data_IF_203126556503
#
_entry.id   IF_203126556503
#
_cell.length_a   1.000
_cell.length_b   1.000
_cell.length_c   1.000
_cell.angle_alpha   90.00
_cell.angle_beta   90.00
_cell.angle_gamma   90.00
#
_symmetry.space_group_name_H-M   'P 1'
#
loop_
_entity.id
_entity.type
_entity.pdbx_description
1 polymer ?
#
# COMPACT_ATOMS: atom_id res chain seq x y z
N UNK A 1 14.86 0.36 2.76
CA UNK A 1 15.21 -0.52 2.78
C UNK A 1 15.59 -1.54 2.41
N UNK A 2 16.92 -2.14 2.75
CA UNK A 2 18.07 -1.97 1.43
C UNK A 2 18.46 -3.68 1.70
N UNK A 3 17.77 -4.62 2.46
CA UNK A 3 17.83 -5.80 2.63
C UNK A 3 16.58 -7.01 3.30
N UNK A 4 15.84 -7.49 2.74
CA UNK A 4 15.37 -8.79 2.96
C UNK A 4 16.33 -9.44 3.03
N UNK A 5 16.99 -10.00 4.22
CA UNK A 5 18.09 -11.11 3.98
C UNK A 5 17.35 -12.24 5.10
N UNK A 6 17.54 -13.71 4.47
CA UNK A 6 16.97 -14.52 5.21
C UNK A 6 18.36 -15.02 5.63
N UNK A 7 18.66 -15.46 6.61
CA UNK A 7 19.34 -16.24 7.44
C UNK A 7 19.16 -17.76 7.32
N UNK A 8 20.41 -18.23 7.19
CA UNK A 8 20.15 -20.01 6.88
C UNK A 8 19.93 -20.86 8.25
N UNK A 9 20.13 -20.32 8.99
CA UNK A 9 18.92 -20.36 10.99
C UNK A 9 17.89 -20.13 10.80
N UNK A 10 16.91 -20.64 10.72
CA UNK A 10 15.01 -19.99 10.62
C UNK A 10 14.74 -19.98 12.13
N UNK A 11 16.19 -19.58 13.17
CA UNK A 11 15.58 -19.31 14.81
C UNK A 11 16.23 -17.80 15.58
N UNK A 12 16.83 -17.27 13.61
CA UNK A 12 17.24 -15.87 14.33
C UNK A 12 16.41 -14.31 13.73
N UNK A 13 16.61 -13.29 14.21
CA UNK A 13 15.41 -12.56 13.82
C UNK A 13 16.04 -11.81 12.53
N UNK A 14 14.63 -11.41 11.80
CA UNK A 14 15.05 -10.79 10.66
C UNK A 14 15.52 -9.02 10.85
N UNK A 15 16.78 -8.96 10.84
CA UNK A 15 17.25 -7.58 10.95
C UNK A 15 17.21 -6.85 9.69
N UNK A 16 16.03 -5.43 9.73
CA UNK A 16 16.15 -4.69 8.23
C UNK A 16 17.00 -3.32 8.41
N UNK A 17 18.04 -3.47 8.49
CA UNK A 17 19.28 -2.94 8.78
C UNK A 17 19.39 -1.61 7.54
N UNK A 18 19.22 -0.28 8.29
CA UNK A 18 19.25 0.94 7.67
C UNK A 18 20.64 1.36 7.74
N UNK A 19 21.84 1.47 7.18
CA UNK A 19 23.13 1.74 7.85
C UNK A 19 24.01 1.61 8.99
N UNK A 20 23.61 0.48 9.30
CA UNK A 20 24.07 0.23 10.87
C UNK A 20 22.83 0.62 11.69
N UNK A 21 21.62 0.91 11.75
CA UNK A 21 21.00 1.15 12.46
C UNK A 21 19.37 0.47 11.82
N UNK A 22 19.04 -0.30 13.04
CA UNK A 22 17.92 -1.15 12.74
C UNK A 22 16.71 -0.25 13.45
N UNK A 23 15.95 0.21 12.38
CA UNK A 23 14.73 1.00 12.15
C UNK A 23 13.48 -0.18 12.94
N UNK A 24 13.59 -0.67 12.29
CA UNK A 24 12.62 -2.35 12.59
C UNK A 24 13.41 -3.64 12.85
N UNK A 25 13.24 -4.22 14.27
CA UNK A 25 13.82 -5.63 14.23
C UNK A 25 12.45 -6.37 13.93
N UNK A 26 12.46 -7.78 13.09
CA UNK A 26 11.42 -8.56 13.23
C UNK A 26 12.02 -10.29 13.61
N UNK A 27 11.81 -10.33 15.21
CA UNK A 27 12.02 -11.55 15.43
C UNK A 27 11.30 -13.00 15.10
N UNK A 28 12.10 -13.80 14.29
CA UNK A 28 12.06 -15.18 13.72
C UNK A 28 10.55 -15.64 14.61
N UNK A 29 9.23 -15.56 14.92
CA UNK A 29 8.34 -16.56 15.47
C UNK A 29 7.95 -17.59 14.65
N UNK A 30 8.37 -17.81 13.06
CA UNK A 30 8.47 -18.72 12.41
C UNK A 30 7.30 -20.53 12.47
N UNK A 31 8.64 -20.41 13.67
CA UNK A 31 7.63 -22.22 13.86
C UNK A 31 6.53 -21.78 14.79
N UNK A 32 6.12 -20.80 15.74
CA UNK A 32 5.50 -20.83 16.54
C UNK A 32 3.78 -20.38 15.52
N UNK A 33 4.28 -19.48 14.58
CA UNK A 33 3.21 -19.12 13.34
C UNK A 33 2.47 -20.65 12.29
N UNK A 34 3.95 -21.15 11.87
CA UNK A 34 3.47 -22.25 11.54
C UNK A 34 2.66 -23.78 12.63
N UNK A 35 2.90 -23.44 14.08
CA UNK A 35 2.25 -24.23 14.87
C UNK A 35 0.42 -23.78 14.67
N UNK A 36 0.54 -22.64 14.70
CA UNK A 36 -0.76 -21.91 14.77
C UNK A 36 -1.57 -22.27 13.02
N UNK A 37 -0.92 -22.45 11.92
CA UNK A 37 -1.35 -22.92 10.72
C UNK A 37 -0.63 -23.39 10.06
N UNK A 38 -0.91 -24.86 10.35
CA UNK A 38 -0.33 -25.88 9.89
C UNK A 38 -0.44 -26.12 8.22
N UNK A 39 -1.78 -25.98 7.93
CA UNK A 39 -2.07 -26.35 6.26
C UNK A 39 -1.31 -24.57 5.13
N UNK A 40 -0.36 -24.57 5.82
CA UNK A 40 0.11 -22.80 5.46
C UNK A 40 1.64 -23.11 5.00
N UNK A 41 2.31 -23.39 4.01
CA UNK A 41 3.54 -23.64 3.68
C UNK A 41 4.85 -21.92 4.20
N UNK A 42 5.88 -22.93 4.79
CA UNK A 42 6.43 -22.29 5.98
C UNK A 42 7.01 -20.78 5.37
N UNK A 43 7.52 -20.89 4.00
CA UNK A 43 8.22 -19.22 3.30
C UNK A 43 6.52 -18.37 3.63
N UNK A 44 4.98 -19.06 3.27
CA UNK A 44 3.81 -18.09 3.64
C UNK A 44 3.92 -17.79 4.68
N UNK A 45 3.98 -18.54 5.97
CA UNK A 45 4.26 -18.11 7.62
C UNK A 45 5.09 -16.99 7.35
N UNK A 46 6.36 -16.90 7.14
CA UNK A 46 7.46 -16.32 6.89
C UNK A 46 6.87 -14.90 6.73
N UNK A 47 6.49 -14.74 5.45
CA UNK A 47 5.98 -13.68 4.53
C UNK A 47 4.75 -13.33 5.29
N UNK A 48 3.99 -13.70 5.63
CA UNK A 48 2.53 -13.14 6.75
C UNK A 48 3.18 -12.54 8.43
N UNK A 49 4.22 -13.57 8.58
CA UNK A 49 4.38 -13.35 10.00
C UNK A 49 4.56 -11.84 10.42
N UNK A 50 6.17 -11.44 9.15
CA UNK A 50 6.90 -10.83 8.86
C UNK A 50 6.46 -9.59 8.36
N UNK A 51 5.43 -9.50 7.74
CA UNK A 51 4.51 -8.50 7.09
C UNK A 51 3.53 -8.01 8.24
N UNK A 52 3.41 -8.94 9.13
CA UNK A 52 2.60 -8.68 10.57
C UNK A 52 2.96 -7.75 11.55
N UNK A 53 4.37 -8.00 12.09
CA UNK A 53 5.00 -7.25 12.83
C UNK A 53 5.35 -6.03 12.08
N UNK A 54 5.89 -6.09 10.59
CA UNK A 54 5.92 -4.13 10.15
C UNK A 54 5.20 -3.56 10.47
N UNK A 55 3.62 -4.19 9.58
CA UNK A 55 2.38 -3.33 9.90
C UNK A 55 2.36 -2.82 11.58
N UNK A 56 2.48 -3.44 12.51
CA UNK A 56 2.52 -3.05 13.63
C UNK A 56 3.77 -2.30 14.14
N UNK A 57 4.85 -2.24 13.56
CA UNK A 57 5.97 -1.05 14.28
C UNK A 57 5.60 0.34 12.97
N UNK A 58 5.40 0.13 11.71
CA UNK A 58 4.93 0.99 11.11
C UNK A 58 4.64 2.26 11.53
N UNK A 59 2.94 1.67 12.23
CA UNK A 59 2.10 2.70 13.10
C UNK A 59 3.12 4.11 14.04
N UNK A 60 4.24 3.00 14.77
CA UNK A 60 5.12 3.86 15.43
C UNK A 60 5.51 4.88 15.15
N UNK A 61 5.82 5.05 13.65
CA UNK A 61 6.76 5.78 12.49
C UNK A 61 5.61 7.00 12.12
N UNK A 62 4.42 6.89 12.02
CA UNK A 62 4.13 7.48 11.54
C UNK A 62 3.15 6.90 10.14
N UNK A 63 3.41 5.76 9.81
CA UNK A 63 2.79 5.13 8.57
C UNK A 63 1.64 4.00 8.55
N UNK A 64 0.99 3.74 7.77
CA UNK A 64 0.04 3.13 7.61
C UNK A 64 0.58 2.31 6.29
N UNK A 65 -0.36 0.90 5.95
CA UNK A 65 0.07 0.23 5.56
C UNK A 65 -1.73 -0.22 4.54
N UNK A 66 -1.90 0.78 3.19
CA UNK A 66 -2.83 0.74 2.35
C UNK A 66 -2.98 -0.55 1.39
N UNK A 67 -3.88 -1.43 1.26
CA UNK A 67 -4.35 -2.63 0.36
C UNK A 67 -4.57 -0.99 -1.00
N UNK A 68 -3.77 -1.43 -1.80
CA UNK A 68 -4.11 -1.19 -2.96
C UNK A 68 -3.09 -0.95 -3.78
N UNK A 69 -3.09 -0.60 -5.11
CA UNK A 69 -2.08 -0.70 -6.33
C UNK A 69 -1.30 0.64 -6.66
N UNK A 70 -0.46 0.84 -6.16
CA UNK A 70 0.55 2.46 -6.66
C UNK A 70 1.10 2.29 -7.31
N UNK A 71 1.17 3.36 -8.52
CA UNK A 71 1.66 3.28 -9.97
C UNK A 71 2.34 5.13 -9.45
N UNK A 72 3.45 5.16 -10.23
CA UNK A 72 4.16 5.95 -10.44
C UNK A 72 3.93 6.63 -11.53
N UNK A 73 3.68 7.99 -12.14
CA UNK A 73 3.55 8.68 -13.29
C UNK A 73 4.77 10.04 -12.86
N UNK A 74 5.29 10.35 -13.91
CA UNK A 74 6.24 11.37 -13.69
C UNK A 74 6.42 11.83 -12.60
N UNK A 75 7.06 10.53 -11.42
CA UNK A 75 7.42 10.54 -10.28
C UNK A 75 6.49 10.96 -9.08
N UNK A 76 5.21 11.24 -9.36
CA UNK A 76 4.19 10.99 -8.30
C UNK A 76 3.75 9.60 -8.58
N UNK A 77 2.93 9.33 -6.83
CA UNK A 77 2.37 7.98 -6.93
C UNK A 77 0.93 8.44 -7.11
N UNK A 78 0.02 7.83 -7.66
CA UNK A 78 -1.21 7.22 -7.91
C UNK A 78 -1.65 5.90 -7.33
N UNK A 79 -2.54 5.97 -6.22
CA UNK A 79 -2.77 5.08 -5.24
C UNK A 79 -3.92 4.53 -5.62
N UNK A 80 -4.51 3.21 -6.13
CA UNK A 80 -5.94 2.45 -6.45
C UNK A 80 -6.28 1.61 -5.26
N UNK A 81 -7.16 1.46 -4.35
CA UNK A 81 -7.80 0.78 -3.67
C UNK A 81 -9.44 0.72 -3.66
N UNK A 82 -9.30 -0.86 -3.34
CA UNK A 82 -11.02 -1.17 -3.64
C UNK A 82 -10.68 -2.70 -3.32
N UNK A 83 -11.95 -2.85 -2.80
CA UNK A 83 -12.12 -5.05 -2.28
C UNK A 83 -11.59 -5.66 -2.16
N UNK A 84 -10.65 -7.05 -2.19
CA UNK A 84 -9.72 -7.42 -3.32
C UNK A 84 -10.85 -8.01 -4.48
N UNK A 85 -9.79 -8.33 -5.72
CA UNK A 85 -10.80 -8.61 -6.87
C UNK A 85 -11.54 -7.91 -7.76
N UNK A 86 -12.04 -6.35 -7.34
CA UNK A 86 -12.53 -5.24 -7.79
C UNK A 86 -11.99 -4.60 -9.26
N UNK A 87 -10.47 -4.99 -9.23
CA UNK A 87 -9.29 -4.62 -10.39
C UNK A 87 -8.61 -3.50 -10.20
N UNK A 88 -7.86 -3.14 -9.18
CA UNK A 88 -6.99 -2.45 -8.86
C UNK A 88 -5.61 -2.98 -9.79
N UNK A 89 -4.99 -3.96 -10.06
CA UNK A 89 -4.04 -4.69 -10.55
C UNK A 89 -4.27 -4.11 -12.14
N UNK A 90 -5.49 -4.07 -12.77
CA UNK A 90 -6.00 -3.93 -13.91
C UNK A 90 -5.91 -2.43 -14.00
N UNK A 91 -6.36 -1.91 -12.81
CA UNK A 91 -6.38 -0.31 -13.66
C UNK A 91 -5.13 0.24 -13.47
N UNK A 92 -4.38 -0.49 -12.67
CA UNK A 92 -2.15 0.02 -12.41
C UNK A 92 -2.18 -0.83 -14.01
N UNK A 93 -2.51 -1.39 -14.46
CA UNK A 93 -2.07 -2.30 -15.69
C UNK A 93 -2.73 -1.01 -17.02
N UNK A 94 -3.74 -0.33 -16.89
CA UNK A 94 -4.08 0.51 -17.68
C UNK A 94 -3.20 1.67 -18.20
N UNK A 95 -3.24 2.58 -16.91
CA UNK A 95 -1.74 3.00 -16.68
C UNK A 95 -0.59 3.21 -16.99
N UNK A 96 -0.26 1.74 -17.22
CA UNK A 96 0.99 1.26 -17.52
C UNK A 96 1.16 1.24 -19.39
N UNK A 97 -0.01 0.71 -19.76
CA UNK A 97 -0.38 1.05 -20.97
C UNK A 97 -0.55 2.57 -21.85
N UNK A 98 -1.21 3.76 -20.98
CA UNK A 98 -1.73 4.87 -21.47
C UNK A 98 -0.27 5.59 -21.27
N UNK A 99 1.03 5.43 -20.25
CA UNK A 99 1.70 6.40 -20.44
C UNK A 99 3.28 5.69 -20.30
N UNK A 100 3.25 4.32 -20.80
CA UNK A 100 4.72 4.06 -21.43
C UNK A 100 5.43 4.09 -20.09
N UNK A 101 6.70 4.17 -20.79
CA UNK A 101 8.02 4.70 -20.27
C UNK A 101 7.91 5.38 -18.83
N UNK A 102 6.95 6.28 -18.79
CA UNK A 102 6.75 7.69 -17.61
C UNK A 102 6.00 6.99 -16.44
N UNK A 103 5.34 5.17 -16.58
CA UNK A 103 5.11 4.90 -15.74
C UNK A 103 5.75 3.96 -15.57
N UNK A 104 5.78 3.26 -13.79
CA UNK A 104 5.99 1.95 -13.20
C UNK A 104 5.08 1.76 -12.08
N UNK A 105 4.63 0.59 -11.98
CA UNK A 105 4.37 0.02 -10.76
C UNK A 105 5.16 -0.39 -9.33
N UNK A 106 4.92 0.87 -8.50
CA UNK A 106 5.63 1.06 -7.22
C UNK A 106 5.21 0.27 -6.39
N UNK A 107 4.60 -0.22 -6.01
CA UNK A 107 3.41 -2.03 -5.47
C UNK A 107 2.22 -2.21 -5.55
N UNK A 108 2.06 -3.58 -5.90
CA UNK A 108 1.00 -4.29 -6.82
C UNK A 108 -0.08 -4.67 -5.34
N UNK A 109 -0.11 -4.39 -3.74
CA UNK A 109 -0.97 -4.88 -3.35
C UNK A 109 -0.90 -4.13 -1.40
N UNK A 110 0.15 -3.97 -0.97
CA UNK A 110 0.54 -3.14 0.00
C UNK A 110 1.10 -2.27 0.71
N UNK A 111 1.33 -0.75 -0.52
CA UNK A 111 2.40 -0.15 -0.46
C UNK A 111 2.46 0.69 1.12
N UNK A 112 3.52 1.21 1.92
CA UNK A 112 3.45 1.59 3.21
C UNK A 112 3.11 2.99 2.61
N UNK A 113 2.39 3.81 3.28
CA UNK A 113 1.82 5.08 3.09
C UNK A 113 2.71 6.15 4.31
N UNK A 114 3.09 7.30 4.87
CA UNK A 114 3.99 7.80 5.48
C UNK A 114 3.31 9.57 5.32
N UNK A 115 3.49 10.38 6.11
CA UNK A 115 4.28 11.73 6.35
C UNK A 115 5.60 11.34 6.50
N UNK A 116 5.77 12.50 5.64
CA UNK A 116 7.63 12.75 5.61
C UNK A 116 8.27 14.16 4.68
N UNK A 117 8.58 14.61 5.30
CA UNK A 117 9.21 16.15 4.78
C UNK A 117 7.94 17.05 4.50
N UNK A 118 7.19 17.26 4.68
CA UNK A 118 6.02 17.87 4.38
C UNK A 118 4.48 17.41 3.54
N UNK A 119 4.66 16.00 3.26
CA UNK A 119 3.86 15.20 2.20
C UNK A 119 4.00 13.88 2.67
N UNK A 120 2.59 13.37 2.15
CA UNK A 120 2.70 11.76 2.19
C UNK A 120 3.43 11.59 1.03
N UNK A 121 4.17 9.82 1.34
CA UNK A 121 4.17 9.28 0.26
C UNK A 121 4.43 8.00 0.64
N UNK A 122 4.15 7.63 -0.61
CA UNK A 122 3.96 6.27 -1.11
C UNK A 122 5.18 4.90 -1.00
N UNK A 123 5.55 3.82 -0.48
CA UNK A 123 6.77 3.60 -0.69
C UNK A 123 6.12 1.53 -0.99
N UNK A 124 7.31 1.26 -2.12
CA UNK A 124 7.29 -0.29 -2.43
C UNK A 124 7.52 -0.50 -1.15
N UNK A 125 6.88 -2.00 -0.82
CA UNK A 125 7.26 -2.80 0.31
C UNK A 125 7.05 -4.43 -0.49
N UNK A 126 8.00 -5.30 0.53
CA UNK A 126 8.07 -6.66 0.09
C UNK A 126 7.00 -7.16 -0.38
N UNK A 127 5.86 -6.90 0.52
CA UNK A 127 4.30 -7.42 0.42
C UNK A 127 3.70 -6.78 -0.71
N UNK A 128 3.99 -7.28 -1.84
CA UNK A 128 3.17 -7.27 -3.59
C UNK A 128 1.81 -7.91 -4.07
N UNK A 129 1.71 -8.47 -2.69
CA UNK A 129 0.63 -9.89 -3.88
C UNK A 129 1.37 -10.61 -4.69
N UNK A 130 0.40 -11.21 -5.75
CA UNK A 130 0.47 -12.38 -6.38
C UNK A 130 1.19 -12.04 -7.19
N UNK A 131 1.17 -11.07 -8.02
CA UNK A 131 2.27 -10.49 -9.24
C UNK A 131 3.99 -10.12 -8.83
N UNK A 132 3.99 -10.21 -7.28
CA UNK A 132 5.25 -9.88 -7.11
C UNK A 132 6.16 -9.02 -7.58
N UNK A 133 5.08 -8.13 -8.04
CA UNK A 133 5.80 -6.61 -8.22
C UNK A 133 5.93 -5.20 -7.34
N UNK A 134 6.92 -5.06 -7.21
CA UNK A 134 7.30 -4.14 -6.24
C UNK A 134 9.06 -3.45 -6.30
N UNK A 135 8.67 -1.70 -5.94
CA UNK A 135 10.08 -1.47 -6.21
C UNK A 135 10.65 -0.97 -4.69
N UNK A 136 11.95 -0.76 -4.97
CA UNK A 136 12.61 -0.36 -3.50
C UNK A 136 12.35 1.39 -4.07
N UNK A 137 11.38 1.85 -3.58
CA UNK A 137 11.58 3.04 -3.88
C UNK A 137 10.48 3.88 -3.40
N UNK A 138 10.29 5.51 -3.49
CA UNK A 138 9.62 5.94 -2.72
C UNK A 138 8.56 7.36 -3.77
N UNK A 139 7.76 7.58 -4.24
CA UNK A 139 7.29 8.77 -4.65
C UNK A 139 6.01 9.55 -3.84
N UNK A 140 6.36 10.51 -3.54
CA UNK A 140 5.06 11.90 -3.56
C UNK A 140 3.52 11.19 -3.84
N UNK A 141 3.22 11.49 -3.06
CA UNK A 141 1.07 10.80 -3.43
C UNK A 141 0.38 11.81 -3.91
N UNK A 142 -0.06 11.85 -5.65
CA UNK A 142 -0.98 12.76 -5.89
C UNK A 142 -1.80 12.59 -5.98
N UNK A 143 -2.61 11.49 -5.61
CA UNK A 143 -4.20 11.46 -4.80
C UNK A 143 -4.24 10.30 -4.76
N UNK A 144 -5.77 9.58 -3.69
CA UNK A 144 -5.82 8.36 -3.93
C UNK A 144 -7.40 8.34 -4.38
N UNK A 145 -7.30 6.83 -5.09
CA UNK A 145 -8.62 6.43 -5.79
C UNK A 145 -9.04 5.60 -5.32
N UNK A 146 -10.67 5.06 -4.76
CA UNK A 146 -11.70 4.24 -4.81
C UNK A 146 -11.87 4.12 -5.92
N UNK A 147 -11.77 2.54 -5.92
CA UNK A 147 -12.55 1.78 -7.91
C UNK A 147 -13.67 1.44 -7.34
N UNK A 148 -15.00 1.59 -8.56
CA UNK A 148 -15.86 0.73 -8.17
C UNK A 148 -16.14 0.43 -9.76
N UNK A 149 -16.65 -1.11 -9.69
CA UNK A 149 -16.89 -1.68 -11.09
C UNK A 149 -18.43 -0.88 -11.72
N UNK A 150 -18.15 -0.51 -12.90
CA UNK A 150 -19.50 0.36 -13.60
C UNK A 150 -19.32 0.13 -14.89
N UNK A 151 -20.24 0.39 -15.94
CA UNK A 151 -20.08 0.34 -16.99
C UNK A 151 -19.23 1.95 -18.16
N UNK A 152 -19.80 2.57 -17.06
CA UNK A 152 -19.27 3.99 -17.51
C UNK A 152 -18.50 4.69 -16.46
N UNK A 153 -17.35 5.31 -16.97
CA UNK A 153 -15.84 5.70 -16.76
C UNK A 153 -16.81 7.15 -16.04
N UNK A 154 -16.85 7.41 -14.37
CA UNK A 154 -17.45 8.39 -14.17
C UNK A 154 -16.00 8.46 -12.81
N UNK A 155 -15.41 9.66 -12.49
CA UNK A 155 -14.50 10.25 -11.21
C UNK A 155 -15.17 11.37 -10.46
N UNK A 156 -15.23 11.64 -9.28
CA UNK A 156 -15.41 12.46 -8.47
C UNK A 156 -14.65 12.28 -6.97
N UNK A 157 -14.53 13.56 -6.78
CA UNK A 157 -13.84 14.17 -5.22
C UNK A 157 -14.50 13.64 -4.26
N UNK A 158 -14.43 12.69 -3.32
CA UNK A 158 -14.97 12.06 -1.89
C UNK A 158 -14.32 13.16 -0.69
N UNK A 159 -14.60 13.02 0.06
CA UNK A 159 -14.24 14.22 1.48
C UNK A 159 -15.17 13.61 2.55
N UNK A 160 -14.49 13.86 3.51
CA UNK A 160 -15.24 13.62 5.19
C UNK A 160 -15.49 12.16 5.23
N UNK A 161 -16.50 11.83 5.96
CA UNK A 161 -16.89 10.74 6.87
C UNK A 161 -17.02 9.56 5.37
N UNK A 162 -17.05 9.68 3.78
CA UNK A 162 -16.73 8.98 2.84
C UNK A 162 -15.50 8.58 2.70
N UNK A 163 -14.65 9.38 2.74
CA UNK A 163 -13.33 9.49 2.80
C UNK A 163 -12.85 8.41 3.57
N UNK A 164 -12.83 8.97 5.00
CA UNK A 164 -12.13 8.03 5.94
C UNK A 164 -12.61 6.26 5.95
N UNK A 165 -13.81 6.10 5.83
CA UNK A 165 -14.29 5.33 5.64
C UNK A 165 -14.01 3.86 4.56
N UNK A 166 -13.84 4.80 3.25
CA UNK A 166 -13.09 4.03 2.24
C UNK A 166 -11.92 3.76 2.51
N UNK A 167 -10.64 4.81 3.10
CA UNK A 167 -9.49 4.44 3.79
C UNK A 167 -9.39 3.38 5.08
N UNK A 168 -9.85 3.86 5.65
CA UNK A 168 -10.15 2.83 6.82
C UNK A 168 -10.28 1.28 6.18
N UNK A 169 -11.16 1.36 5.41
CA UNK A 169 -11.50 -0.07 5.13
C UNK A 169 -10.50 -1.01 4.17
N UNK A 170 -9.93 -0.46 3.99
CA UNK A 170 -8.91 -0.61 3.40
C UNK A 170 -7.25 -0.77 3.75
N UNK A 171 -7.24 0.12 4.97
CA UNK A 171 -5.88 0.07 5.90
C UNK A 171 -5.77 -1.21 6.60
N UNK A 172 -4.50 -1.62 6.70
CA UNK A 172 -4.10 -3.02 7.85
C UNK A 172 -4.56 -2.77 9.36
N UNK A 173 -4.87 -3.53 9.66
CA UNK A 173 -5.45 -2.46 10.94
C UNK A 173 -4.80 -3.63 12.32
N UNK A 174 -3.97 -2.95 13.58
CA UNK A 174 -3.26 -3.85 14.45
C UNK A 174 -4.76 -4.03 15.36
N UNK A 175 -4.50 -5.17 15.64
CA UNK A 175 -5.50 -6.05 16.75
C UNK A 175 -5.99 -5.23 17.75
N UNK A 176 -4.77 -4.34 19.00
CA UNK A 176 -4.50 -4.09 19.50
C UNK A 176 -4.94 -2.59 19.64
N UNK A 177 -6.03 -2.35 20.45
CA UNK A 177 -6.77 -0.48 20.49
C UNK A 177 -6.23 0.40 20.96
N UNK A 178 -5.10 0.18 21.48
CA UNK A 178 -3.90 1.10 22.12
C UNK A 178 -3.24 1.70 20.27
N UNK A 179 -3.10 1.00 19.47
CA UNK A 179 -2.37 1.34 18.17
C UNK A 179 -3.72 2.10 17.08
N UNK A 180 -5.16 2.19 17.69
CA UNK A 180 -6.35 2.59 16.55
C UNK A 180 -6.34 4.24 16.45
N UNK A 181 -6.13 4.27 17.63
CA UNK A 181 -6.01 6.06 17.92
C UNK A 181 -4.75 6.47 16.54
N UNK A 182 -3.84 5.79 16.87
CA UNK A 182 -2.67 6.64 15.48
C UNK A 182 -3.04 6.08 13.95
N UNK A 183 -3.71 4.82 14.15
CA UNK A 183 -4.01 4.65 12.86
C UNK A 183 -5.06 5.47 12.19
N UNK A 184 -5.84 5.97 13.01
CA UNK A 184 -7.54 6.89 12.76
C UNK A 184 -6.76 8.28 12.41
N UNK A 185 -5.56 8.92 13.45
CA UNK A 185 -5.18 10.63 13.47
C UNK A 185 -3.99 10.40 11.70
N UNK A 186 -3.90 9.15 11.74
CA UNK A 186 -2.84 9.15 10.72
C UNK A 186 -3.63 8.72 9.03
N UNK A 187 -4.86 8.28 8.97
CA UNK A 187 -5.46 8.44 8.24
C UNK A 187 -6.32 10.15 7.92
N UNK A 188 -6.95 10.34 9.13
CA UNK A 188 -6.94 11.72 9.30
C UNK A 188 -6.50 12.88 8.52
N UNK A 189 -5.22 12.76 8.78
CA UNK A 189 -4.14 13.55 8.10
C UNK A 189 -4.14 12.75 7.00
N UNK A 190 -4.12 12.26 6.55
CA UNK A 190 -3.64 11.51 5.12
C UNK A 190 -5.22 11.79 4.55
N UNK A 191 -6.20 12.08 4.61
CA UNK A 191 -7.49 12.68 3.74
C UNK A 191 -7.36 14.22 4.06
N UNK A 192 -6.73 15.13 4.70
CA UNK A 192 -6.48 16.61 4.95
C UNK A 192 -5.36 17.17 3.71
N UNK A 193 -4.38 16.18 3.43
CA UNK A 193 -3.18 16.45 2.41
C UNK A 193 -3.16 15.86 1.16
N UNK A 194 -3.87 14.61 0.97
CA UNK A 194 -4.38 14.01 0.20
C UNK A 194 -5.24 13.80 -0.63
N UNK A 195 -5.69 14.34 -2.05
CA UNK A 195 -7.16 14.41 -2.69
C UNK A 195 -7.32 12.66 -2.33
N UNK A 196 -8.83 11.87 -2.02
CA UNK A 196 -9.50 11.57 -2.06
C UNK A 196 -10.52 11.23 -3.62
N UNK A 197 -10.34 10.33 -4.21
CA UNK A 197 -11.43 10.02 -5.48
C UNK A 197 -11.98 8.73 -4.80
N UNK A 198 -13.10 9.29 -6.06
CA UNK A 198 -14.22 7.63 -6.56
C UNK A 198 -14.06 7.70 -7.89
N UNK A 199 -13.79 6.78 -7.87
CA UNK A 199 -13.50 6.37 -9.24
C UNK A 199 -14.67 4.83 -9.97
N UNK A 200 -15.86 4.96 -10.48
CA UNK A 200 -16.54 4.31 -10.77
C UNK A 200 -16.13 3.74 -12.39
N UNK A 201 -15.37 2.51 -12.92
CA UNK A 201 -15.17 2.29 -14.41
C UNK A 201 -15.31 1.54 -14.44
N UNK A 202 -14.95 0.77 -16.07
CA UNK A 202 -14.96 -0.36 -16.65
C UNK A 202 -13.22 -0.50 -17.04
N UNK A 203 -13.07 -1.47 -17.87
CA UNK A 203 -11.52 -1.86 -18.23
C UNK A 203 -11.09 -1.08 -19.46
N UNK A 204 -11.96 -0.11 -19.66
CA UNK A 204 -11.12 0.63 -20.89
C UNK A 204 -10.40 1.80 -20.85
N UNK A 205 -9.33 2.11 -21.88
CA UNK A 205 -8.28 3.11 -21.62
C UNK A 205 -8.79 4.34 -20.96
N UNK A 206 -9.58 4.78 -21.25
CA UNK A 206 -10.48 6.09 -20.32
C UNK A 206 -10.77 5.91 -19.57
N UNK A 207 -10.51 4.85 -18.50
CA UNK A 207 -10.64 5.10 -16.64
C UNK A 207 -9.42 5.47 -16.18
N UNK A 208 -8.00 5.53 -17.13
CA UNK A 208 -7.14 5.72 -16.54
C UNK A 208 -7.01 7.28 -16.90
N UNK A 209 -6.96 7.47 -18.10
CA UNK A 209 -7.05 8.92 -18.58
C UNK A 209 -7.95 10.04 -17.40
N UNK A 210 -8.88 9.65 -17.13
CA UNK A 210 -10.44 10.41 -16.62
C UNK A 210 -9.36 10.64 -15.38
N UNK A 211 -8.97 9.43 -14.71
CA UNK A 211 -8.40 9.02 -13.21
C UNK A 211 -6.84 10.30 -13.34
N UNK A 212 -6.22 9.79 -13.80
CA UNK A 212 -5.13 11.23 -14.04
C UNK A 212 -5.30 12.25 -14.40
N UNK A 213 -6.15 12.73 -15.19
CA UNK A 213 -6.49 14.24 -15.66
C UNK A 213 -7.11 14.59 -14.32
N UNK A 214 -8.24 13.87 -13.57
CA UNK A 214 -8.54 14.33 -12.56
C UNK A 214 -7.71 14.38 -11.44
N UNK A 215 -6.70 13.48 -11.04
CA UNK A 215 -5.70 13.67 -9.80
C UNK A 215 -4.33 14.05 -10.13
N UNK A 216 -3.89 14.60 -11.48
CA UNK A 216 -2.57 15.13 -11.73
C UNK A 216 -3.10 16.96 -11.08
N UNK A 217 -3.84 17.40 -11.06
CA UNK A 217 -4.77 19.04 -11.17
C UNK A 217 -4.86 19.15 -9.93
N UNK A 218 -5.24 18.38 -8.79
CA UNK A 218 -5.46 18.73 -7.40
C UNK A 218 -4.37 19.26 -6.29
#
# INVERSE_FOLDING_TARGET
>A
MESFGRTERQAEPYLIDHVGRADVVIENATREFCERYPDVPIDNCEYMFTGTSFYSQLINFGGILLHSSAVVVDGRAYLFTAPCGTGKSTHAALYLREFGERAYILNDDKPAVRFEDGAFYAYGTPWSGKNDISRNARAPIAGICIINRAEKNEISRIGGKAAIVGIYSQTIRPQSAKYMDRVLSTIERLIENVPIWSLSCNMEPEAARISYEAMSKA
#
